data_IF_347325090890
#
_entry.id   IF_347325090890
#
_cell.length_a   1.000
_cell.length_b   1.000
_cell.length_c   1.000
_cell.angle_alpha   90.00
_cell.angle_beta   90.00
_cell.angle_gamma   90.00
#
_symmetry.space_group_name_H-M   'P 1'
#
loop_
_entity.id
_entity.type
_entity.pdbx_description
1 polymer ?
#
# COMPACT_ATOMS: atom_id res chain seq x y z
N UNK A 1 -26.05 11.27 -0.43
CA UNK A 1 -24.90 11.87 0.05
C UNK A 1 -23.41 10.77 0.02
N UNK A 2 -22.95 10.23 -0.64
CA UNK A 2 -21.81 9.71 -0.46
C UNK A 2 -20.38 10.65 -0.04
N UNK A 3 -19.87 9.86 0.98
CA UNK A 3 -18.95 10.24 1.96
C UNK A 3 -17.48 10.01 1.14
N UNK A 4 -17.60 8.91 0.57
CA UNK A 4 -16.26 7.65 0.13
C UNK A 4 -17.01 6.94 -0.20
N UNK A 5 -16.77 7.51 -1.63
CA UNK A 5 -16.86 6.22 -3.33
C UNK A 5 -15.56 6.43 -3.64
N UNK A 6 -15.23 5.73 -4.84
CA UNK A 6 -14.25 5.51 -5.77
C UNK A 6 -13.29 6.96 -5.84
N UNK A 7 -13.47 7.68 -6.00
CA UNK A 7 -12.66 9.12 -6.17
C UNK A 7 -11.89 9.10 -4.85
N UNK A 8 -12.61 9.58 -3.62
CA UNK A 8 -12.09 9.69 -2.36
C UNK A 8 -11.51 8.57 -2.11
N UNK A 9 -11.40 6.97 -1.86
CA UNK A 9 -10.43 6.23 -2.43
C UNK A 9 -9.20 5.97 -3.34
N UNK A 10 -9.21 6.79 -4.51
CA UNK A 10 -8.31 7.14 -4.76
C UNK A 10 -7.38 8.26 -4.39
N UNK A 11 -8.19 8.90 -4.56
CA UNK A 11 -7.50 10.11 -3.79
C UNK A 11 -6.91 9.96 -2.49
N UNK A 12 -7.44 9.63 -1.46
CA UNK A 12 -6.80 8.50 -0.36
C UNK A 12 -5.92 8.03 -0.35
N UNK A 13 -6.07 6.91 -1.22
CA UNK A 13 -4.45 5.96 -1.53
C UNK A 13 -3.51 7.02 -2.48
N UNK A 14 -3.63 7.68 -3.36
CA UNK A 14 -2.41 8.45 -3.94
C UNK A 14 -2.02 9.36 -3.03
N UNK A 15 -2.54 9.48 -1.82
CA UNK A 15 -2.12 10.37 -0.83
C UNK A 15 -1.15 9.78 0.39
N UNK A 16 -1.40 8.15 0.54
CA UNK A 16 -0.34 7.12 1.25
C UNK A 16 0.55 7.07 0.27
N UNK A 17 0.68 6.65 -0.83
CA UNK A 17 1.56 5.96 -2.04
C UNK A 17 2.59 7.24 -2.68
N UNK A 18 2.31 8.59 -2.28
CA UNK A 18 2.93 9.56 -2.36
C UNK A 18 3.84 9.68 -0.82
N UNK A 19 3.42 9.36 0.18
CA UNK A 19 4.05 9.47 1.07
C UNK A 19 5.29 8.11 1.11
N UNK A 20 4.93 6.68 0.80
CA UNK A 20 5.61 6.18 0.39
C UNK A 20 6.52 6.22 -0.30
N UNK A 21 6.62 6.87 -1.45
CA UNK A 21 7.37 7.52 -2.33
C UNK A 21 8.45 7.84 -2.18
N UNK A 22 8.13 8.96 -1.20
CA UNK A 22 8.65 10.12 -0.45
C UNK A 22 9.88 9.57 0.72
N UNK A 23 9.52 7.84 1.74
CA UNK A 23 10.29 7.43 2.25
C UNK A 23 11.04 6.70 1.14
N UNK A 24 10.87 6.06 -0.15
CA UNK A 24 11.47 5.59 -0.68
C UNK A 24 12.88 6.09 -1.23
N UNK A 25 12.20 7.55 -1.39
CA UNK A 25 13.82 8.55 -1.84
C UNK A 25 14.47 9.03 -1.10
N UNK A 26 13.49 9.33 0.31
CA UNK A 26 14.65 9.56 1.34
C UNK A 26 15.72 8.58 1.77
N UNK A 27 15.27 7.41 1.72
CA UNK A 27 16.81 6.22 2.11
C UNK A 27 17.59 5.83 1.15
N UNK A 28 18.86 6.60 1.30
CA UNK A 28 19.85 5.89 0.73
C UNK A 28 19.86 4.39 0.18
N UNK A 29 20.38 4.33 -1.22
CA UNK A 29 20.13 2.64 -1.73
C UNK A 29 20.98 1.62 -1.37
N UNK A 30 21.93 2.36 -0.59
CA UNK A 30 23.32 0.72 -0.01
C UNK A 30 22.42 1.01 1.52
N UNK A 31 21.21 1.78 1.64
CA UNK A 31 20.21 0.72 2.80
C UNK A 31 19.43 -0.26 2.54
N UNK A 32 18.90 -0.35 1.48
CA UNK A 32 18.08 -0.79 1.08
C UNK A 32 17.81 -2.39 1.31
N UNK A 33 19.16 -3.09 1.96
CA UNK A 33 19.28 -4.31 2.60
C UNK A 33 19.07 -4.04 3.96
N UNK A 34 18.80 -2.85 4.81
CA UNK A 34 19.19 -2.92 5.70
C UNK A 34 17.68 -3.67 6.66
N UNK A 35 17.99 -4.36 7.55
CA UNK A 35 16.84 -4.76 8.33
C UNK A 35 16.92 -4.38 9.78
N UNK A 36 15.69 -4.18 10.24
CA UNK A 36 16.30 -4.05 11.84
C UNK A 36 16.61 -5.21 12.65
N UNK A 37 15.87 -6.54 12.40
CA UNK A 37 16.11 -7.14 12.78
C UNK A 37 16.15 -8.49 12.10
N UNK A 38 17.12 -9.62 11.97
CA UNK A 38 16.70 -10.52 11.18
C UNK A 38 15.92 -11.31 10.43
N UNK A 39 14.63 -11.78 11.04
CA UNK A 39 13.49 -12.47 10.77
C UNK A 39 12.65 -11.16 10.11
N UNK A 40 13.34 -9.69 10.29
CA UNK A 40 12.21 -8.43 9.75
C UNK A 40 12.58 -8.68 7.64
N UNK A 41 11.80 -8.58 7.30
CA UNK A 41 12.14 -7.35 6.28
C UNK A 41 13.13 -6.28 5.75
N UNK A 42 14.13 -6.43 4.74
CA UNK A 42 14.55 -5.15 4.95
C UNK A 42 13.93 -4.32 4.30
N UNK A 43 14.24 -2.84 3.69
CA UNK A 43 13.74 -1.47 3.40
C UNK A 43 13.37 -2.19 1.97
N UNK A 44 13.75 -2.53 0.97
CA UNK A 44 13.92 -3.22 -0.26
C UNK A 44 12.84 -3.43 -0.66
N UNK A 45 12.45 -5.15 0.34
CA UNK A 45 11.55 -5.85 0.95
C UNK A 45 10.75 -5.65 1.29
N UNK A 46 10.57 -4.89 2.13
CA UNK A 46 9.18 -3.71 2.66
C UNK A 46 8.44 -2.98 1.71
N UNK A 47 9.62 -2.07 0.46
CA UNK A 47 8.92 -1.60 -0.40
C UNK A 47 8.13 -2.52 -1.31
N UNK A 48 8.85 -3.78 -1.81
CA UNK A 48 8.15 -4.35 -2.73
C UNK A 48 7.17 -5.20 -2.31
N UNK A 49 6.89 -5.41 -1.44
CA UNK A 49 5.70 -6.25 -0.48
C UNK A 49 4.69 -5.01 -0.75
N UNK A 50 4.82 -3.48 -0.06
CA UNK A 50 3.68 -2.44 -0.01
C UNK A 50 3.24 -2.35 -1.74
N UNK A 51 4.41 -2.19 -2.84
CA UNK A 51 3.76 -2.20 -4.00
C UNK A 51 3.21 -3.17 -4.75
N UNK A 52 3.44 -4.50 -4.73
CA UNK A 52 2.96 -5.90 -4.83
C UNK A 52 1.85 -6.49 -4.30
N UNK A 53 1.65 -5.64 -2.76
CA UNK A 53 0.59 -6.88 -2.08
C UNK A 53 -1.05 -6.29 -2.25
N UNK A 54 -1.22 -5.32 -3.38
CA UNK A 54 -2.39 -5.29 -3.76
C UNK A 54 -2.78 -6.21 -4.81
N UNK A 55 -1.93 -6.67 -5.64
CA UNK A 55 -2.11 -7.99 -6.22
C UNK A 55 -2.99 -8.95 -5.96
N UNK A 56 -3.09 -8.99 -4.79
CA UNK A 56 -4.42 -10.03 -4.35
C UNK A 56 -5.87 -9.21 -4.02
N UNK A 57 -6.54 -8.18 -3.93
CA UNK A 57 -6.94 -7.33 -4.39
C UNK A 57 -7.50 -6.95 -5.75
N UNK A 58 -6.03 -6.87 -6.40
CA UNK A 58 -6.73 -6.69 -7.98
C UNK A 58 -7.33 -8.17 -8.39
N UNK A 59 -6.56 -9.07 -8.53
CA UNK A 59 -7.25 -10.47 -8.18
C UNK A 59 -8.96 -10.73 -8.35
N UNK A 60 -8.84 -10.43 -7.45
CA UNK A 60 -10.62 -10.59 -6.72
C UNK A 60 -11.23 -10.13 -6.90
N UNK A 61 -11.14 -8.37 -7.43
CA UNK A 61 -11.83 -7.25 -8.10
C UNK A 61 -11.99 -6.85 -9.06
N UNK A 62 -11.07 -6.69 -9.37
CA UNK A 62 -10.24 -6.36 -11.28
C UNK A 62 -10.67 -7.03 -12.01
N UNK A 63 -10.07 -8.38 -11.77
CA UNK A 63 -9.39 -8.80 -13.19
C UNK A 63 -10.06 -9.92 -13.31
N UNK A 64 -10.84 -10.80 -11.96
CA UNK A 64 -11.87 -11.99 -11.57
C UNK A 64 -13.19 -11.04 -11.30
N UNK A 65 -13.18 -10.50 -10.68
CA UNK A 65 -14.49 -9.56 -10.54
C UNK A 65 -15.38 -11.04 -9.85
N UNK A 66 -14.71 -11.64 -8.51
CA UNK A 66 -15.57 -12.83 -7.82
C UNK A 66 -16.41 -12.24 -6.87
N UNK A 67 -17.48 -13.05 -6.58
CA UNK A 67 -18.67 -13.04 -5.59
C UNK A 67 -18.36 -13.79 -4.40
N UNK A 68 -17.49 -14.86 -5.09
CA UNK A 68 -17.15 -15.78 -3.78
C UNK A 68 -15.64 -16.04 -3.55
N UNK A 69 -15.34 -16.26 -2.23
CA UNK A 69 -13.61 -16.91 -2.03
C UNK A 69 -13.80 -18.21 -1.64
N UNK A 70 -14.98 -19.01 -1.96
CA UNK A 70 -14.95 -20.51 -1.50
C UNK A 70 -14.35 -20.93 -2.83
N UNK A 71 -13.33 -22.19 -2.46
CA UNK A 71 -12.62 -22.86 -3.36
C UNK A 71 -11.74 -21.48 -3.97
N UNK A 72 -11.28 -20.55 -4.22
CA UNK A 72 -10.17 -19.75 -4.29
C UNK A 72 -8.95 -20.16 -3.68
N UNK A 73 -7.95 -20.34 -5.33
CA UNK A 73 -6.42 -20.58 -5.11
C UNK A 73 -5.60 -19.81 -4.38
N UNK A 74 -5.57 -19.61 -2.79
CA UNK A 74 -4.52 -18.57 -2.49
C UNK A 74 -3.32 -18.94 -2.32
N UNK A 75 -3.24 -20.23 -1.98
CA UNK A 75 -2.26 -21.08 -2.15
C UNK A 75 -0.86 -20.37 -3.72
N UNK A 76 -1.71 -20.99 -4.78
CA UNK A 76 -0.98 -20.49 -5.90
C UNK A 76 -0.89 -18.74 -6.40
N UNK A 77 -2.08 -17.96 -5.78
CA UNK A 77 -2.01 -16.50 -5.82
C UNK A 77 -0.43 -15.95 -4.91
N UNK A 78 -0.05 -16.36 -3.93
CA UNK A 78 0.68 -16.14 -3.09
C UNK A 78 1.95 -16.82 -3.41
N UNK A 79 2.04 -17.82 -3.71
CA UNK A 79 3.25 -18.33 -4.50
C UNK A 79 3.85 -17.58 -5.78
N UNK A 80 2.90 -17.06 -6.33
CA UNK A 80 3.24 -16.00 -7.49
C UNK A 80 3.45 -14.37 -7.09
N UNK A 81 2.98 -13.91 -6.12
CA UNK A 81 3.22 -12.39 -5.89
C UNK A 81 4.47 -12.52 -4.78
N UNK A 82 4.47 -13.45 -3.89
CA UNK A 82 5.81 -13.62 -3.51
C UNK A 82 7.14 -14.30 -4.07
N UNK A 83 6.79 -14.58 -5.14
CA UNK A 83 7.86 -14.63 -6.26
C UNK A 83 8.63 -13.31 -6.89
N UNK A 84 7.10 -12.54 -7.21
CA UNK A 84 7.56 -10.93 -7.47
C UNK A 84 8.23 -9.86 -6.64
N UNK A 85 7.60 -10.28 -5.46
CA UNK A 85 8.21 -9.67 -4.41
C UNK A 85 9.60 -9.89 -3.88
N UNK A 86 9.86 -11.11 -4.44
CA UNK A 86 11.53 -11.56 -4.11
C UNK A 86 12.57 -11.33 -5.21
N UNK A 87 12.11 -10.44 -6.36
CA UNK A 87 12.66 -9.85 -7.30
C UNK A 87 13.66 -9.50 -7.15
N UNK A 88 14.69 -9.03 -7.67
CA UNK A 88 15.84 -7.63 -6.94
C UNK A 88 15.40 -6.88 -7.74
N UNK A 89 15.87 -5.77 -7.02
CA UNK A 89 15.84 -4.51 -7.69
C UNK A 89 16.34 -3.12 -7.42
N UNK A 90 17.14 -2.77 -8.19
CA UNK A 90 17.73 -1.31 -7.97
C UNK A 90 16.53 0.09 -7.43
N UNK A 91 16.93 0.73 -6.48
CA UNK A 91 16.20 1.95 -6.22
C UNK A 91 15.35 2.23 -7.23
N UNK A 92 16.05 2.60 -8.07
CA UNK A 92 14.73 3.46 -9.23
C UNK A 92 13.74 2.53 -9.42
N UNK A 93 14.18 1.26 -10.08
CA UNK A 93 13.18 0.50 -10.18
C UNK A 93 11.87 -0.12 -9.15
N UNK A 94 12.38 0.22 -7.93
CA UNK A 94 11.64 0.24 -6.83
C UNK A 94 10.32 1.24 -7.21
N UNK A 95 11.10 2.69 -6.95
CA UNK A 95 10.58 4.07 -7.27
C UNK A 95 9.55 3.73 -8.64
N UNK A 96 9.86 3.44 -9.86
CA UNK A 96 9.00 3.35 -11.10
C UNK A 96 7.89 2.16 -10.60
N UNK A 97 7.98 0.71 -10.18
CA UNK A 97 7.41 -0.12 -9.76
C UNK A 97 6.59 0.47 -8.93
N UNK A 98 6.72 1.48 -7.63
CA UNK A 98 5.35 1.74 -6.70
C UNK A 98 4.56 2.90 -7.27
N UNK A 99 5.66 3.72 -8.19
CA UNK A 99 4.68 5.05 -8.82
C UNK A 99 3.71 4.31 -9.73
N UNK A 100 4.29 3.25 -11.03
CA UNK A 100 3.70 2.72 -11.85
C UNK A 100 2.27 2.02 -11.81
N UNK A 101 2.17 1.08 -10.39
CA UNK A 101 1.47 0.12 -10.05
C UNK A 101 0.67 1.25 -8.74
N UNK A 102 0.69 2.33 -8.09
CA UNK A 102 -0.16 2.39 -7.59
C UNK A 102 -0.54 3.81 -8.00
N UNK A 103 -0.38 4.22 -9.28
CA UNK A 103 -1.24 4.83 -10.60
C UNK A 103 -2.24 4.36 -10.80
N UNK A 104 -1.62 3.05 -11.44
CA UNK A 104 -2.48 2.05 -12.17
C UNK A 104 -3.87 2.07 -10.98
N UNK A 105 -3.55 1.39 -10.31
CA UNK A 105 -4.58 0.94 -8.78
C UNK A 105 -5.53 1.76 -8.63
N UNK A 106 -4.98 3.50 -8.20
CA UNK A 106 -5.58 4.65 -8.47
C UNK A 106 -7.05 5.11 -9.00
N UNK A 107 -6.10 4.92 -10.60
CA UNK A 107 -6.90 4.70 -11.92
C UNK A 107 -7.86 4.42 -11.70
N UNK A 108 -7.75 2.92 -11.52
CA UNK A 108 -8.74 1.79 -11.15
C UNK A 108 -10.27 2.08 -10.61
N UNK A 109 -9.47 2.33 -9.12
CA UNK A 109 -10.71 3.15 -7.87
C UNK A 109 -11.55 3.81 -8.65
N UNK A 110 -10.73 4.90 -9.06
CA UNK A 110 -11.79 6.39 -9.47
C UNK A 110 -12.99 5.89 -10.46
N UNK A 111 -12.88 4.78 -11.53
CA UNK A 111 -13.98 4.20 -11.84
C UNK A 111 -14.61 3.52 -11.07
N UNK A 112 -14.92 3.47 -9.96
CA UNK A 112 -15.89 2.23 -9.35
C UNK A 112 -16.97 3.11 -8.86
N UNK A 113 -18.25 2.76 -9.07
CA UNK A 113 -19.13 3.47 -8.66
C UNK A 113 -20.06 2.94 -7.00
N UNK A 114 -20.91 3.32 -6.52
CA UNK A 114 -21.12 2.81 -5.24
C UNK A 114 -22.03 1.39 -5.56
N UNK A 115 -22.52 1.30 -6.49
CA UNK A 115 -23.01 -0.17 -6.55
C UNK A 115 -22.00 -1.32 -7.07
N UNK A 116 -21.22 -1.22 -7.46
CA UNK A 116 -20.07 -1.84 -7.14
C UNK A 116 -19.15 -2.27 -6.07
N UNK A 117 -18.78 -0.97 -5.06
CA UNK A 117 -18.32 -1.07 -4.26
C UNK A 117 -19.01 -2.09 -2.86
N UNK A 118 -20.48 -1.68 -3.04
CA UNK A 118 -21.58 -2.44 -1.78
C UNK A 118 -21.48 -3.39 -2.78
N UNK A 119 -21.20 -4.38 -3.76
CA UNK A 119 -21.25 -5.54 -3.81
C UNK A 119 -20.71 -6.66 -2.98
N UNK A 120 -21.45 -7.42 -1.97
CA UNK A 120 -20.87 -8.34 -1.15
C UNK A 120 -20.01 -9.67 -1.81
N UNK A 121 -19.03 -9.99 -1.14
CA UNK A 121 -18.12 -11.14 -1.60
C UNK A 121 -18.29 -12.02 -0.12
N UNK A 122 -18.61 -13.29 -0.47
CA UNK A 122 -18.89 -14.51 0.96
C UNK A 122 -17.20 -14.54 1.15
N UNK A 123 -16.93 -14.87 1.86
CA UNK A 123 -15.11 -15.54 2.54
C UNK A 123 -14.96 -16.87 2.66
N UNK A 124 -14.03 -17.61 2.32
CA UNK A 124 -13.65 -19.07 2.48
C UNK A 124 -14.54 -19.38 3.79
N UNK A 125 -15.41 -20.94 3.57
CA UNK A 125 -16.14 -21.40 5.12
C UNK A 125 -15.22 -20.99 6.12
N UNK A 126 -14.07 -21.13 6.20
CA UNK A 126 -13.12 -20.40 7.66
C UNK A 126 -13.16 -19.16 8.13
N UNK A 127 -13.14 -18.15 7.27
CA UNK A 127 -13.53 -16.77 7.08
C UNK A 127 -14.33 -16.04 8.31
N UNK A 128 -13.61 -14.92 8.69
CA UNK A 128 -14.77 -14.25 9.67
C UNK A 128 -14.06 -12.88 9.83
N UNK A 129 -14.80 -12.25 9.09
CA UNK A 129 -16.53 -12.47 8.62
C UNK A 129 -17.02 -13.11 8.29
N UNK A 130 -17.89 -13.85 7.48
CA UNK A 130 -18.42 -14.42 6.93
C UNK A 130 -18.59 -14.31 5.68
N UNK A 131 -18.84 -12.58 5.30
CA UNK A 131 -18.90 -11.98 4.04
C UNK A 131 -18.33 -10.69 4.31
N UNK A 132 -17.77 -9.68 3.04
CA UNK A 132 -17.48 -8.30 3.05
C UNK A 132 -17.74 -7.77 2.08
N UNK A 133 -18.01 -6.47 1.90
CA UNK A 133 -18.13 -5.92 1.17
C UNK A 133 -16.92 -5.41 -0.18
N UNK A 134 -17.03 -4.98 -0.98
CA UNK A 134 -15.79 -4.90 -2.18
C UNK A 134 -15.01 -3.38 -1.16
N UNK A 135 -16.14 -2.50 -0.88
CA UNK A 135 -15.37 -1.44 -0.16
C UNK A 135 -14.78 -1.75 0.75
N UNK A 136 -15.03 -2.93 2.02
CA UNK A 136 -14.24 -3.05 2.83
C UNK A 136 -13.13 -3.80 3.00
N UNK A 137 -13.11 -4.42 1.76
CA UNK A 137 -11.58 -5.07 1.28
C UNK A 137 -10.85 -4.31 0.48
N UNK A 138 -11.07 -3.48 -0.75
CA UNK A 138 -10.65 -2.51 -1.13
C UNK A 138 -9.71 -1.37 -0.85
N UNK A 139 -10.60 -1.01 1.09
CA UNK A 139 -10.26 -0.16 1.87
C UNK A 139 -8.58 -0.79 2.14
N UNK A 140 -8.96 -1.90 2.31
CA UNK A 140 -7.81 -2.50 3.12
C UNK A 140 -6.11 -2.66 2.76
N UNK A 141 -6.28 -2.52 1.42
CA UNK A 141 -4.96 -1.98 0.35
C UNK A 141 -4.60 -0.86 0.99
N UNK A 142 -5.15 0.65 1.03
CA UNK A 142 -4.54 1.55 1.97
C UNK A 142 -4.23 1.34 3.48
N UNK A 143 -5.03 0.65 4.08
CA UNK A 143 -4.61 0.28 5.47
C UNK A 143 -3.39 -0.40 5.43
N UNK A 144 -3.53 -1.64 4.83
CA UNK A 144 -2.05 -2.40 4.47
C UNK A 144 -0.89 -1.71 4.49
N UNK A 145 -0.55 -0.62 3.40
CA UNK A 145 0.32 0.18 3.05
C UNK A 145 0.47 1.72 4.14
N UNK A 146 -0.23 1.88 4.83
CA UNK A 146 -0.12 3.01 6.01
C UNK A 146 0.35 2.43 7.07
N UNK A 147 0.77 0.81 7.72
CA UNK A 147 0.60 -0.10 8.34
C UNK A 147 2.27 0.00 8.00
N UNK A 148 2.52 -0.75 7.01
CA UNK A 148 4.21 -1.19 6.58
C UNK A 148 4.58 0.46 6.44
N UNK A 149 3.99 1.53 5.86
CA UNK A 149 4.54 2.96 5.98
C UNK A 149 5.36 3.28 7.40
N UNK A 150 4.16 3.29 8.29
CA UNK A 150 5.03 3.26 9.87
C UNK A 150 5.88 2.44 10.51
N UNK A 151 6.20 1.46 9.56
CA UNK A 151 7.07 0.80 9.80
C UNK A 151 8.83 1.21 9.30
N UNK A 152 8.67 1.41 8.15
CA UNK A 152 9.66 2.33 7.58
C UNK A 152 9.72 4.12 7.78
N UNK A 153 8.91 4.74 8.32
CA UNK A 153 8.87 5.68 9.14
C UNK A 153 9.88 5.53 10.48
N UNK A 154 9.82 4.40 10.95
CA UNK A 154 10.52 3.96 12.12
C UNK A 154 12.60 3.35 11.60
N UNK A 155 12.01 3.42 10.59
CA UNK A 155 13.38 2.64 9.86
C UNK A 155 14.09 3.83 10.02
N UNK A 156 13.42 5.04 9.13
CA UNK A 156 14.31 6.11 8.64
C UNK A 156 14.45 6.86 9.95
N UNK A 157 14.30 6.47 11.24
CA UNK A 157 14.75 6.53 12.74
C UNK A 157 15.95 6.50 12.97
N UNK A 158 16.30 4.93 12.51
CA UNK A 158 17.03 3.99 12.99
C UNK A 158 18.74 4.58 11.91
N UNK A 159 18.06 4.56 10.83
CA UNK A 159 18.77 5.02 10.15
C UNK A 159 19.16 6.26 10.04
N UNK A 160 18.80 7.45 11.07
CA UNK A 160 19.24 8.81 11.65
C UNK A 160 18.69 9.71 10.19
N UNK A 161 17.78 9.33 9.97
CA UNK A 161 16.52 9.98 9.10
C UNK A 161 15.55 10.87 9.26
N UNK A 162 15.17 12.09 9.45
CA UNK A 162 13.64 12.42 9.87
C UNK A 162 12.88 12.59 9.12
N UNK A 163 11.93 11.74 9.39
CA UNK A 163 10.57 11.43 8.05
C UNK A 163 10.17 12.92 7.68
N UNK A 164 9.86 12.45 6.06
CA UNK A 164 9.41 13.97 5.38
C UNK A 164 8.18 14.71 5.83
N UNK A 165 6.92 13.42 6.87
CA UNK A 165 6.15 14.14 7.46
C UNK A 165 6.30 15.31 8.66
N UNK A 166 7.47 14.68 9.53
CA UNK A 166 8.05 15.10 10.73
C UNK A 166 8.58 16.64 10.26
N UNK A 167 9.28 16.61 8.98
CA UNK A 167 10.10 17.79 8.34
C UNK A 167 9.02 18.51 8.09
N UNK A 168 8.05 18.33 7.55
CA UNK A 168 6.76 18.94 6.84
C UNK A 168 6.22 19.60 8.41
N UNK A 169 6.26 19.37 9.27
CA UNK A 169 5.57 19.80 10.53
C UNK A 169 6.36 20.60 11.10
N UNK A 170 7.62 20.53 10.69
CA UNK A 170 8.81 21.24 11.81
C UNK A 170 8.94 22.36 11.08
N UNK A 171 9.03 22.40 9.95
CA UNK A 171 8.85 23.58 8.08
C UNK A 171 8.12 24.38 8.78
N UNK A 172 6.39 24.38 9.37
CA UNK A 172 5.52 24.84 9.33
C UNK A 172 5.37 25.62 10.63
N UNK A 173 5.92 25.27 11.92
CA UNK A 173 5.78 25.55 12.93
C UNK A 173 6.93 26.63 12.92
N UNK A 174 7.58 26.22 12.44
CA UNK A 174 9.23 27.38 12.02
C UNK A 174 8.49 28.83 11.18
N UNK A 175 7.85 28.40 10.14
CA UNK A 175 6.90 29.52 9.28
C UNK A 175 5.65 30.03 9.95
N UNK A 176 5.45 29.54 10.90
CA UNK A 176 4.40 30.27 11.53
C UNK A 176 5.25 31.07 12.80
N UNK A 177 5.76 30.48 13.51
CA UNK A 177 6.77 31.28 14.18
C UNK A 177 7.48 32.79 14.28
N UNK A 178 7.63 32.92 12.41
CA UNK A 178 8.74 33.82 12.11
C UNK A 178 7.63 34.76 11.67
N UNK A 179 5.91 34.68 11.60
CA UNK A 179 4.99 35.62 11.38
C UNK A 179 4.71 36.17 12.65
N UNK A 180 5.23 36.10 13.83
CA UNK A 180 4.89 36.62 15.08
C UNK A 180 5.85 37.71 15.60
#
# INVERSE_FOLDING_TARGET
MNYYGGKELAESFRTVRKNTLAIAQDIPEDKYDFRPMPETRSVGELLAHIAISNGFQKKIHAEERLNTLAGFDFPSLMKRLSAEENTPRTKVQMIELLTKDGEAWAKWLEGLDDNFLGEVVTMPPTGTPPARTRFDMILSVKEHEMHHRGQLMLIERMLGIVPHLTRRMQERFAASAAKK
#
